data_IF_216430519631
#
_entry.id   IF_216430519631
#
_cell.length_a   1.000
_cell.length_b   1.000
_cell.length_c   1.000
_cell.angle_alpha   90.00
_cell.angle_beta   90.00
_cell.angle_gamma   90.00
#
_symmetry.space_group_name_H-M   'P 1'
#
loop_
_entity.id
_entity.type
_entity.pdbx_description
1 polymer ?
#
# COMPACT_ATOMS: atom_id res chain seq x y z
N UNK A 1 65.74 -27.09 12.64
CA UNK A 1 64.10 -26.70 12.28
C UNK A 1 63.49 -26.12 12.66
N UNK A 2 63.14 -25.06 12.59
CA UNK A 2 62.02 -24.04 13.12
C UNK A 2 61.08 -24.03 12.40
N UNK A 3 59.97 -24.20 12.86
CA UNK A 3 58.71 -24.42 11.99
C UNK A 3 58.03 -23.42 12.33
N UNK A 4 57.35 -22.70 11.35
CA UNK A 4 56.68 -21.14 11.17
C UNK A 4 55.20 -21.76 11.52
N UNK A 5 54.14 -21.49 12.33
CA UNK A 5 53.18 -21.35 12.51
C UNK A 5 52.01 -20.33 11.78
N UNK A 6 51.54 -20.50 10.53
CA UNK A 6 51.12 -19.70 10.43
C UNK A 6 49.66 -19.56 10.75
N UNK A 7 49.25 -18.02 11.60
CA UNK A 7 47.91 -18.43 11.80
C UNK A 7 46.64 -17.49 11.22
N UNK A 8 45.87 -18.49 10.35
CA UNK A 8 45.14 -17.56 9.20
C UNK A 8 43.77 -16.79 10.37
N UNK A 9 44.01 -15.96 10.38
CA UNK A 9 42.83 -14.98 10.90
C UNK A 9 41.35 -15.30 9.95
N UNK A 10 40.30 -16.03 10.36
CA UNK A 10 38.87 -15.91 9.80
C UNK A 10 38.55 -14.33 10.17
N UNK A 11 38.06 -13.69 9.36
CA UNK A 11 37.51 -12.65 9.14
C UNK A 11 35.76 -13.06 8.95
N UNK A 12 35.18 -12.64 10.09
CA UNK A 12 33.74 -12.60 10.40
C UNK A 12 33.23 -11.22 9.70
N UNK A 13 32.41 -12.09 8.58
CA UNK A 13 31.87 -11.26 7.31
C UNK A 13 30.33 -11.23 8.14
N UNK A 14 30.26 -10.03 9.18
CA UNK A 14 28.68 -10.30 9.99
C UNK A 14 27.70 -9.43 8.85
N UNK A 15 26.98 -10.46 8.35
CA UNK A 15 25.86 -10.27 7.56
C UNK A 15 24.98 -9.15 8.66
N UNK A 16 25.22 -8.06 7.89
CA UNK A 16 24.30 -6.91 8.32
C UNK A 16 22.61 -7.16 7.92
N UNK A 17 22.15 -7.35 8.84
CA UNK A 17 20.52 -7.59 8.52
C UNK A 17 19.59 -6.57 8.53
N UNK A 18 19.59 -6.05 6.91
CA UNK A 18 18.31 -5.09 7.00
C UNK A 18 17.71 -4.68 7.93
N UNK A 19 17.75 -3.43 8.31
CA UNK A 19 17.00 -3.02 9.22
C UNK A 19 15.35 -3.21 9.16
N UNK A 20 14.64 -3.97 10.01
CA UNK A 20 13.40 -3.58 9.99
C UNK A 20 12.77 -2.56 9.97
N UNK A 21 11.45 -2.19 9.53
CA UNK A 21 10.99 -1.08 9.76
C UNK A 21 9.51 -1.57 10.13
N UNK A 22 9.03 -0.25 11.29
CA UNK A 22 7.72 -0.73 11.69
C UNK A 22 6.19 -0.76 10.53
N UNK A 23 5.76 -1.30 10.86
CA UNK A 23 4.28 -1.15 10.13
C UNK A 23 3.16 -0.19 10.98
N UNK A 24 3.03 0.67 10.55
CA UNK A 24 2.60 1.40 11.28
C UNK A 24 1.91 2.58 10.07
N UNK A 25 0.58 2.80 10.54
CA UNK A 25 0.17 4.58 9.23
C UNK A 25 1.25 5.76 9.57
N UNK A 26 1.09 6.50 8.87
CA UNK A 26 1.80 7.65 8.54
C UNK A 26 0.71 8.59 10.02
N UNK A 27 1.73 9.62 10.58
CA UNK A 27 1.20 10.13 11.72
C UNK A 27 0.28 11.75 11.19
N UNK A 28 0.57 11.54 10.22
CA UNK A 28 -0.40 13.03 9.17
C UNK A 28 -0.85 12.46 7.98
N UNK A 29 -2.00 12.79 7.63
CA UNK A 29 -2.47 12.16 6.35
C UNK A 29 -3.43 13.37 6.12
N UNK A 30 -3.76 14.89 5.82
CA UNK A 30 -4.33 15.46 4.96
C UNK A 30 -5.12 15.09 4.29
N UNK A 31 -6.65 14.38 4.10
CA UNK A 31 -7.74 14.36 3.30
C UNK A 31 -7.84 14.81 2.69
N UNK A 32 -7.95 16.40 2.34
CA UNK A 32 -8.22 17.29 1.39
C UNK A 32 -7.11 17.05 0.08
N UNK A 33 -5.49 16.66 0.56
CA UNK A 33 -4.88 16.55 0.03
C UNK A 33 -4.36 15.39 -0.66
N UNK A 34 -5.14 14.42 0.48
CA UNK A 34 -4.98 12.82 -0.43
C UNK A 34 -6.31 12.57 -1.57
N UNK A 35 -7.47 13.81 -1.33
CA UNK A 35 -8.16 13.91 -2.26
C UNK A 35 -7.88 13.28 -3.87
N UNK A 36 -9.15 13.27 -4.50
CA UNK A 36 -9.25 12.88 -6.03
C UNK A 36 -8.26 11.43 -6.39
N UNK A 37 -7.84 11.39 -7.63
CA UNK A 37 -7.95 10.16 -8.17
C UNK A 37 -6.48 9.63 -8.02
N UNK A 38 -6.18 8.32 -7.90
CA UNK A 38 -4.97 7.16 -7.58
C UNK A 38 -4.93 6.28 -8.70
N UNK A 39 -4.25 5.78 -9.26
CA UNK A 39 -3.63 5.05 -10.28
C UNK A 39 -3.24 3.83 -9.58
N UNK A 40 -3.34 2.69 -9.17
CA UNK A 40 -3.02 1.61 -8.91
C UNK A 40 -1.82 0.92 -9.58
N UNK A 41 -0.56 1.20 -8.96
CA UNK A 41 0.61 0.50 -9.61
C UNK A 41 1.06 -1.07 -9.52
N UNK A 42 0.46 -1.85 -7.96
CA UNK A 42 1.02 -2.64 -7.98
C UNK A 42 -0.29 -2.87 -6.54
N UNK A 43 -0.30 -4.20 -6.53
CA UNK A 43 -0.90 -4.83 -5.31
C UNK A 43 -0.44 -6.09 -4.79
N UNK A 44 -0.62 -6.71 -3.77
CA UNK A 44 -0.70 -8.02 -3.12
C UNK A 44 -2.19 -8.73 -4.14
N UNK A 45 -2.27 -10.31 -4.14
CA UNK A 45 -3.40 -10.62 -4.96
C UNK A 45 -4.37 -10.48 -4.26
N UNK A 46 -5.48 -10.18 -4.57
CA UNK A 46 -6.70 -9.84 -3.85
C UNK A 46 -7.79 -10.43 -4.96
N UNK A 47 -9.00 -11.19 -3.96
CA UNK A 47 -9.40 -11.92 -4.67
C UNK A 47 -10.65 -11.85 -5.43
N UNK A 48 -11.08 -10.23 -5.30
CA UNK A 48 -12.05 -9.60 -5.68
C UNK A 48 -11.23 -8.31 -6.36
N UNK A 49 -10.14 -8.35 -6.58
CA UNK A 49 -9.58 -7.00 -7.72
C UNK A 49 -9.57 -8.66 -9.22
N UNK A 50 -9.03 -9.86 -9.08
CA UNK A 50 -9.20 -11.20 -10.02
C UNK A 50 -9.72 -10.89 -11.47
N UNK A 51 -10.80 -10.23 -11.19
CA UNK A 51 -11.53 -10.07 -12.58
C UNK A 51 -10.93 -8.36 -13.40
N UNK A 52 -10.39 -7.57 -12.45
CA UNK A 52 -9.52 -6.51 -13.12
C UNK A 52 -8.48 -6.63 -13.98
N UNK A 53 -8.44 -6.08 -15.35
CA UNK A 53 -7.01 -6.21 -16.35
C UNK A 53 -5.98 -5.24 -16.23
N UNK A 54 -6.76 -4.08 -15.69
CA UNK A 54 -5.97 -2.49 -16.31
C UNK A 54 -6.73 -1.71 -15.82
N UNK A 55 -6.15 -0.21 -15.94
CA UNK A 55 -6.69 0.71 -15.46
C UNK A 55 -7.30 1.11 -13.88
N UNK A 56 -6.66 0.41 -13.24
CA UNK A 56 -7.12 0.31 -11.84
C UNK A 56 -7.05 1.97 -10.85
N UNK A 57 -8.06 2.28 -10.74
CA UNK A 57 -8.47 3.64 -10.03
C UNK A 57 -9.13 3.73 -8.43
N UNK A 58 -8.34 4.57 -7.60
CA UNK A 58 -9.61 4.93 -6.45
C UNK A 58 -9.54 6.38 -6.38
N UNK A 59 -10.78 7.00 -6.20
CA UNK A 59 -11.09 8.12 -6.44
C UNK A 59 -11.69 8.22 -5.10
N UNK A 60 -11.46 9.49 -3.85
CA UNK A 60 -11.60 9.40 -2.66
C UNK A 60 -11.82 11.04 -2.92
N UNK A 61 -13.29 11.54 -2.25
CA UNK A 61 -13.99 12.65 -2.25
C UNK A 61 -14.30 12.81 -0.65
N UNK A 62 -14.16 13.90 -0.29
CA UNK A 62 -14.50 14.40 1.25
C UNK A 62 -15.47 14.90 1.52
N UNK A 63 -15.67 14.37 2.60
CA UNK A 63 -17.43 14.58 3.14
C UNK A 63 -17.30 15.69 4.06
N UNK A 64 -18.70 16.03 4.31
CA UNK A 64 -18.97 17.03 5.72
C UNK A 64 -18.96 16.27 6.58
N UNK A 65 -18.91 14.60 7.12
CA UNK A 65 -18.87 14.17 7.86
C UNK A 65 -17.65 13.68 8.43
N UNK A 66 -16.74 14.29 7.91
CA UNK A 66 -15.92 13.67 7.86
C UNK A 66 -15.15 12.56 7.44
N UNK A 67 -15.67 11.79 6.60
CA UNK A 67 -15.64 10.73 5.86
C UNK A 67 -15.05 10.90 4.66
N UNK A 68 -14.61 9.93 3.73
CA UNK A 68 -14.05 10.22 2.18
C UNK A 68 -15.42 9.04 1.51
N UNK A 69 -15.71 9.57 0.51
CA UNK A 69 -16.37 8.68 -0.45
C UNK A 69 -15.82 8.09 -1.58
N UNK A 70 -15.16 6.75 -1.68
CA UNK A 70 -14.56 5.94 -2.19
C UNK A 70 -15.20 4.91 -3.71
N UNK A 71 -14.33 5.87 -4.74
CA UNK A 71 -15.18 4.94 -5.73
C UNK A 71 -13.64 4.32 -6.40
N UNK A 72 -14.03 3.07 -6.15
CA UNK A 72 -13.12 1.97 -7.41
C UNK A 72 -13.16 1.62 -8.64
N UNK A 73 -12.70 1.48 -9.64
CA UNK A 73 -13.29 1.26 -10.80
C UNK A 73 -12.01 0.27 -11.54
N UNK A 74 -12.02 -0.49 -12.40
CA UNK A 74 -11.40 -1.21 -13.70
C UNK A 74 -11.64 -1.53 -14.74
N UNK A 75 -10.90 -1.77 -15.23
CA UNK A 75 -11.18 -2.26 -16.93
C UNK A 75 -11.24 -4.16 -16.42
N UNK A 76 -12.16 -4.61 -17.07
CA UNK A 76 -12.24 -6.14 -17.07
C UNK A 76 -12.61 -6.63 -18.37
N UNK A 77 -13.16 -7.69 -18.73
CA UNK A 77 -13.04 -7.86 -20.25
C UNK A 77 -14.59 -8.18 -20.16
N UNK A 78 -15.47 -7.68 -19.76
CA UNK A 78 -17.33 -7.39 -19.91
C UNK A 78 -17.30 -5.58 -20.17
N UNK A 79 -15.93 -4.84 -20.14
CA UNK A 79 -15.87 -3.08 -19.90
C UNK A 79 -15.53 -2.76 -18.74
N UNK A 80 -15.63 -1.68 -18.26
CA UNK A 80 -16.04 -0.90 -16.73
C UNK A 80 -16.19 -1.73 -16.02
N UNK A 81 -16.12 -1.80 -14.40
CA UNK A 81 -16.41 -2.11 -13.20
C UNK A 81 -16.03 -1.26 -12.54
N UNK A 82 -16.92 -0.87 -11.29
CA UNK A 82 -17.01 -0.02 -10.40
C UNK A 82 -17.38 -0.70 -9.14
N UNK A 83 -16.91 0.34 -8.05
CA UNK A 83 -17.42 -0.25 -6.66
C UNK A 83 -17.66 1.18 -5.55
N UNK A 84 -18.75 1.07 -5.28
CA UNK A 84 -18.55 2.67 -4.42
C UNK A 84 -18.29 2.24 -2.95
N UNK A 85 -17.65 2.86 -2.26
CA UNK A 85 -17.45 2.52 -0.51
C UNK A 85 -17.07 4.03 0.32
N UNK A 86 -17.12 4.04 1.18
CA UNK A 86 -16.61 5.25 2.54
C UNK A 86 -15.57 4.60 2.95
N UNK A 87 -14.45 5.49 3.26
CA UNK A 87 -13.72 5.88 4.03
C UNK A 87 -13.55 6.31 5.40
N UNK A 88 -13.24 6.18 6.99
CA UNK A 88 -13.31 6.55 8.00
C UNK A 88 -12.05 6.51 8.68
N UNK A 89 -12.03 7.69 10.00
CA UNK A 89 -10.83 7.73 10.34
C UNK A 89 -10.67 7.20 11.61
N UNK A 90 -10.00 6.36 12.18
CA UNK A 90 -10.22 5.46 13.36
C UNK A 90 -9.91 5.97 14.20
N UNK A 91 -9.86 7.10 14.35
CA UNK A 91 -9.63 8.43 15.92
C UNK A 91 -7.59 7.96 16.32
N UNK A 92 -6.85 7.74 15.89
CA UNK A 92 -5.66 7.36 16.08
C UNK A 92 -4.70 8.12 15.09
N UNK A 93 -3.65 7.28 14.76
CA UNK A 93 -2.98 8.24 13.32
C UNK A 93 -3.43 8.70 12.05
N UNK A 94 -3.31 10.03 11.93
CA UNK A 94 -4.24 10.39 10.51
C UNK A 94 -4.32 9.43 9.80
N UNK A 95 -3.38 8.13 9.05
CA UNK A 95 -3.25 7.58 8.24
C UNK A 95 -3.88 6.13 8.03
N UNK A 96 -4.92 6.08 9.61
CA UNK A 96 -5.47 4.89 10.39
C UNK A 96 -6.78 5.17 9.52
N UNK A 97 -6.82 4.54 8.72
CA UNK A 97 -8.49 4.77 8.38
C UNK A 97 -8.85 2.92 8.22
N UNK A 98 -10.76 3.28 7.89
CA UNK A 98 -11.28 1.70 7.73
C UNK A 98 -12.06 2.27 6.36
N UNK A 99 -11.86 1.21 5.39
CA UNK A 99 -12.82 1.01 4.18
C UNK A 99 -13.65 0.23 4.82
N UNK A 100 -14.98 0.56 3.70
CA UNK A 100 -16.32 -0.21 3.74
C UNK A 100 -16.93 -0.68 2.48
N UNK A 101 -17.10 -1.39 1.74
CA UNK A 101 -18.00 -1.36 0.33
C UNK A 101 -19.37 -2.20 0.58
N UNK A 102 -19.59 -2.38 1.68
CA UNK A 102 -20.71 -3.16 2.30
C UNK A 102 -22.32 -2.22 1.86
N UNK A 103 -23.72 -2.39 1.65
CA UNK A 103 -24.75 -1.39 2.00
C UNK A 103 -24.51 -0.97 3.01
N UNK A 104 -25.01 0.65 3.88
CA UNK A 104 -25.16 1.35 4.59
C UNK A 104 -25.54 0.50 5.83
N UNK A 105 -26.77 -0.11 5.82
CA UNK A 105 -27.68 -0.44 6.82
C UNK A 105 -26.78 -1.61 7.10
N UNK A 106 -25.78 -2.17 6.68
CA UNK A 106 -24.43 -3.13 7.26
C UNK A 106 -23.50 -2.49 8.29
N UNK A 107 -23.54 -1.01 8.05
CA UNK A 107 -22.20 -0.16 8.48
C UNK A 107 -22.08 -0.46 10.16
N UNK A 108 -22.95 -0.94 10.64
CA UNK A 108 -22.91 -1.35 12.22
C UNK A 108 -22.30 -2.40 12.78
N UNK A 109 -22.15 -3.35 11.56
CA UNK A 109 -21.17 -4.66 11.27
C UNK A 109 -19.76 -4.50 11.97
N UNK A 110 -18.79 -4.69 12.50
CA UNK A 110 -17.71 -4.72 12.47
C UNK A 110 -16.94 -5.27 11.15
N UNK A 111 -17.41 -6.53 11.53
CA UNK A 111 -16.38 -7.35 9.99
C UNK A 111 -16.93 -6.80 8.63
N UNK A 112 -17.86 -5.58 8.25
CA UNK A 112 -17.82 -4.88 6.78
C UNK A 112 -16.40 -4.12 7.09
N UNK A 113 -16.27 -3.75 7.79
CA UNK A 113 -14.74 -2.78 7.49
C UNK A 113 -13.37 -3.14 7.80
N UNK A 114 -13.22 -2.94 6.57
CA UNK A 114 -11.94 -3.55 6.80
C UNK A 114 -10.24 -1.99 6.65
N UNK A 115 -9.35 -2.83 7.46
CA UNK A 115 -8.13 -1.65 7.84
C UNK A 115 -7.70 -1.44 6.39
N UNK A 116 -7.33 -0.07 6.49
CA UNK A 116 -6.88 0.82 5.46
C UNK A 116 -5.96 1.61 6.08
N UNK A 117 -4.52 1.46 6.23
CA UNK A 117 -3.60 1.98 6.65
C UNK A 117 -2.63 2.69 5.18
N UNK A 118 -2.50 4.15 5.43
CA UNK A 118 -1.60 4.89 4.37
C UNK A 118 -0.59 4.47 5.46
N UNK A 119 0.48 3.48 4.99
CA UNK A 119 2.16 3.06 5.79
C UNK A 119 3.08 4.24 5.41
N UNK A 120 3.07 4.70 3.83
CA UNK A 120 3.98 5.78 3.12
C UNK A 120 3.46 6.94 2.49
N UNK A 121 3.84 7.69 2.90
CA UNK A 121 3.02 8.50 1.57
C UNK A 121 4.32 9.56 1.47
N UNK A 122 3.97 10.29 -0.32
CA UNK A 122 4.84 11.19 -0.72
C UNK A 122 4.68 12.49 -0.30
N UNK A 123 5.80 13.30 0.46
CA UNK A 123 5.49 14.72 0.88
C UNK A 123 4.39 15.90 0.09
N UNK A 124 4.76 15.25 -1.12
CA UNK A 124 3.80 16.27 -2.38
C UNK A 124 2.93 15.16 -2.95
N UNK A 125 1.96 14.29 -1.96
CA UNK A 125 1.44 13.46 -2.57
C UNK A 125 1.10 13.16 -3.77
N UNK A 126 2.29 12.94 -4.41
CA UNK A 126 2.49 12.06 -6.17
C UNK A 126 2.30 10.33 -5.59
N UNK A 127 2.51 10.03 -4.79
CA UNK A 127 2.45 8.60 -4.45
C UNK A 127 2.29 8.31 -2.81
N UNK A 128 1.43 6.71 -2.72
CA UNK A 128 1.09 6.46 -1.34
C UNK A 128 1.24 4.84 -1.27
N UNK A 129 1.22 4.37 -0.30
CA UNK A 129 1.59 2.64 0.01
C UNK A 129 0.68 2.95 1.29
N UNK A 130 -0.58 1.67 0.72
CA UNK A 130 -1.59 1.52 1.67
C UNK A 130 -1.48 -0.44 2.32
N UNK A 131 -1.36 -0.04 3.20
CA UNK A 131 -1.47 -1.66 3.81
C UNK A 131 -2.84 -1.77 4.64
N UNK A 132 -1.97 -2.65 6.14
CA UNK A 132 -2.76 -3.43 7.24
C UNK A 132 -2.14 -3.78 8.02
N UNK A 133 -2.29 -3.82 9.36
CA UNK A 133 -2.07 -4.65 10.23
C UNK A 133 -1.86 -6.13 10.04
N UNK A 134 -2.48 -6.42 9.42
CA UNK A 134 -1.98 -7.97 9.17
C UNK A 134 -1.27 -8.39 8.04
N UNK A 135 -0.81 -7.16 7.42
CA UNK A 135 0.33 -7.16 6.26
C UNK A 135 -0.31 -8.07 5.13
N UNK A 136 -1.38 -8.60 5.14
CA UNK A 136 -2.32 -9.06 4.05
C UNK A 136 -2.51 -8.41 2.73
N UNK A 137 -2.89 -6.78 2.90
CA UNK A 137 -2.90 -5.82 2.02
C UNK A 137 -1.98 -4.93 1.70
N UNK A 138 -1.88 -4.62 0.33
CA UNK A 138 -0.71 -4.03 -0.09
C UNK A 138 -1.27 -3.31 -1.21
N UNK A 139 -1.28 -1.93 -1.12
CA UNK A 139 -1.28 -1.47 -2.81
C UNK A 139 0.00 -0.12 -2.53
N UNK A 140 0.54 0.09 -3.79
CA UNK A 140 1.39 0.97 -4.32
C UNK A 140 0.34 1.89 -5.34
N UNK A 141 -0.06 3.18 -4.86
CA UNK A 141 -0.48 3.86 -5.80
C UNK A 141 0.26 4.87 -6.17
N UNK A 142 -0.22 5.98 -7.31
CA UNK A 142 0.13 6.97 -8.11
C UNK A 142 -0.81 7.85 -8.24
N UNK A 143 -0.51 9.47 -8.29
CA UNK A 143 -1.43 10.30 -9.61
C UNK A 143 -1.06 9.95 -10.69
N UNK A 144 -0.12 9.21 -10.90
CA UNK A 144 0.07 9.49 -12.49
C UNK A 144 0.11 7.91 -13.17
N UNK A 145 -0.73 7.71 -14.23
CA UNK A 145 -0.62 5.97 -14.85
C UNK A 145 0.18 4.84 -15.09
N UNK A 146 1.62 5.52 -14.35
CA UNK A 146 2.91 5.23 -14.24
C UNK A 146 3.40 5.60 -13.52
N UNK A 147 4.46 4.68 -13.04
CA UNK A 147 5.60 5.33 -11.87
C UNK A 147 7.39 4.85 -12.30
N UNK A 148 8.38 5.71 -12.28
CA UNK A 148 9.70 5.57 -12.20
C UNK A 148 9.72 4.29 -11.79
N UNK A 149 10.36 3.28 -12.66
CA UNK A 149 10.85 2.30 -11.75
C UNK A 149 11.99 2.06 -10.42
N UNK A 150 13.10 2.77 -10.37
CA UNK A 150 13.82 3.56 -9.62
C UNK A 150 13.03 3.89 -8.29
N UNK A 151 12.07 4.32 -8.47
CA UNK A 151 11.21 5.12 -7.35
C UNK A 151 9.96 4.00 -6.85
N UNK A 152 9.68 2.72 -7.84
CA UNK A 152 9.12 1.50 -7.28
C UNK A 152 9.85 0.75 -6.36
N UNK A 153 11.17 0.25 -7.10
CA UNK A 153 12.18 -0.55 -6.04
C UNK A 153 11.99 -0.22 -5.00
N UNK A 154 12.58 1.23 -4.60
CA UNK A 154 12.83 1.75 -3.65
C UNK A 154 11.33 1.87 -2.49
N UNK A 155 10.40 2.05 -2.82
CA UNK A 155 8.70 1.83 -2.23
C UNK A 155 8.95 0.21 -2.02
N UNK A 156 8.87 -0.49 -2.97
CA UNK A 156 9.12 -2.43 -2.77
C UNK A 156 10.06 -2.25 -1.84
N UNK A 157 11.65 -1.99 -1.36
CA UNK A 157 12.27 -2.66 -0.43
C UNK A 157 11.57 -2.41 0.96
N UNK A 158 11.40 -0.92 0.74
CA UNK A 158 10.79 -0.51 2.19
C UNK A 158 9.43 -1.29 2.85
N UNK A 159 8.71 -1.87 1.76
CA UNK A 159 7.34 -2.75 1.94
C UNK A 159 8.08 -3.96 2.94
N UNK A 160 9.06 -4.69 1.95
CA UNK A 160 9.64 -6.08 2.08
C UNK A 160 10.65 -6.02 4.02
N UNK A 161 11.11 -4.66 3.94
CA UNK A 161 11.92 -4.34 5.67
C UNK A 161 10.31 -3.98 6.70
N UNK A 162 9.14 -3.81 6.03
CA UNK A 162 7.73 -3.46 7.19
C UNK A 162 7.34 -5.31 7.05
N UNK A 163 7.93 -6.21 6.51
CA UNK A 163 7.26 -7.53 6.68
C UNK A 163 5.93 -7.90 5.39
N UNK A 164 6.27 -7.51 4.47
CA UNK A 164 4.93 -7.58 3.81
C UNK A 164 5.80 -8.52 2.78
N UNK A 165 4.82 -9.59 2.22
CA UNK A 165 5.66 -10.43 0.97
C UNK A 165 5.45 -10.05 -0.15
N UNK A 166 6.69 -8.79 -0.46
CA UNK A 166 6.44 -8.57 -1.90
C UNK A 166 6.70 -8.87 -3.27
N UNK A 167 7.24 -9.90 -2.75
CA UNK A 167 7.89 -11.10 -3.86
C UNK A 167 6.68 -11.77 -4.43
N UNK A 168 5.32 -11.41 -3.84
CA UNK A 168 3.86 -11.71 -4.98
C UNK A 168 3.15 -10.44 -5.18
N UNK A 169 4.26 -9.11 -5.30
CA UNK A 169 3.32 -8.39 -5.94
C UNK A 169 3.03 -8.44 -7.35
N UNK A 170 1.48 -8.06 -7.70
CA UNK A 170 1.15 -7.77 -8.95
C UNK A 170 1.12 -6.96 -9.13
N UNK A 171 2.15 -6.20 -10.52
CA UNK A 171 1.71 -5.02 -11.28
C UNK A 171 0.29 -4.90 -11.99
N UNK A 172 -0.10 -3.69 -11.74
CA UNK A 172 -1.22 -3.20 -12.51
C UNK A 172 -0.75 -2.17 -13.72
N UNK A 173 -0.42 -1.21 -13.68
CA UNK A 173 0.24 -0.81 -14.42
C UNK A 173 1.66 -0.43 -14.67
N UNK A 174 2.11 0.19 -16.23
CA UNK A 174 3.72 -0.02 -16.44
C UNK A 174 4.94 0.62 -15.29
N UNK A 175 5.81 0.47 -15.54
CA UNK A 175 7.04 1.77 -15.21
C UNK A 175 7.67 2.05 -16.32
N UNK A 176 8.40 3.28 -15.69
CA UNK A 176 9.20 4.00 -16.65
C UNK A 176 10.44 4.10 -16.03
#
# INVERSE_FOLDING_TARGET
MMSSLVLAAAMNVGTVGAASLPNRPVTTLELERYAGTWHEIAHLPLFFQRKCIDTITATYTPRADGTLAVHNACRTAKGMDASDGVARPTGGASGALQVRFAPRWLAWLPMVWADYWVIELDPDYRWAVVGSPSRKYLWVLSRTPSMDAGQFRAIRNRAAARGYPVERLVMAAPLD
#
